data_IF_289178744996
#
_entry.id   IF_289178744996
#
_cell.length_a   1.000
_cell.length_b   1.000
_cell.length_c   1.000
_cell.angle_alpha   90.00
_cell.angle_beta   90.00
_cell.angle_gamma   90.00
#
_symmetry.space_group_name_H-M   'P 1'
#
loop_
_entity.id
_entity.type
_entity.pdbx_description
1 polymer ?
#
# COMPACT_ATOMS: atom_id res chain seq x y z
N UNK A 1 23.46 -17.02 12.50
CA UNK A 1 21.91 -16.83 12.71
C UNK A 1 21.52 -15.91 12.19
N UNK A 2 20.42 -16.14 11.49
CA UNK A 2 19.41 -15.24 10.99
C UNK A 2 20.00 -13.87 10.23
N UNK A 3 20.21 -14.45 8.48
CA UNK A 3 20.61 -13.72 7.10
C UNK A 3 19.41 -12.81 7.10
N UNK A 4 19.97 -11.50 7.28
CA UNK A 4 19.02 -10.38 6.46
C UNK A 4 19.34 -9.41 5.33
N UNK A 5 18.33 -10.33 4.84
CA UNK A 5 18.47 -10.01 3.22
C UNK A 5 16.52 -9.83 3.20
N UNK A 6 16.72 -8.50 2.44
CA UNK A 6 15.62 -7.83 2.04
C UNK A 6 14.57 -7.72 2.59
N UNK A 7 14.10 -7.26 3.84
CA UNK A 7 12.89 -7.03 4.49
C UNK A 7 12.16 -5.84 4.11
N UNK A 8 12.52 -5.11 2.85
CA UNK A 8 12.01 -4.14 2.36
C UNK A 8 10.63 -4.51 2.05
N UNK A 9 9.63 -5.78 2.69
CA UNK A 9 8.45 -5.88 2.35
C UNK A 9 7.73 -4.50 2.41
N UNK A 10 6.66 -4.43 1.24
CA UNK A 10 5.48 -3.44 1.83
C UNK A 10 4.71 -3.57 2.39
N UNK A 11 4.94 -2.93 3.82
CA UNK A 11 4.37 -2.74 4.86
C UNK A 11 4.01 -1.06 4.89
N UNK A 12 2.68 -1.19 4.66
CA UNK A 12 1.65 0.10 4.12
C UNK A 12 0.75 0.01 3.07
N UNK A 13 0.78 -1.11 1.77
CA UNK A 13 0.49 -0.95 0.60
C UNK A 13 -1.25 -1.36 1.12
N UNK A 14 -2.46 -0.68 0.45
CA UNK A 14 -3.31 -1.24 0.76
C UNK A 14 -3.36 -2.93 -0.13
N UNK A 15 -2.39 -2.83 -1.19
CA UNK A 15 -2.27 -4.43 -1.74
C UNK A 15 -1.75 -5.48 -0.86
N UNK A 16 -0.98 -5.26 0.03
CA UNK A 16 -0.67 -6.35 1.02
C UNK A 16 -1.37 -6.32 2.60
N UNK A 17 -2.35 -5.74 2.34
CA UNK A 17 -3.32 -5.87 3.53
C UNK A 17 -4.39 -6.75 3.12
N UNK A 18 -4.25 -7.75 3.75
CA UNK A 18 -5.14 -9.10 3.67
C UNK A 18 -6.51 -8.69 4.04
N UNK A 19 -6.90 -7.95 4.69
CA UNK A 19 -8.05 -7.55 5.19
C UNK A 19 -8.78 -6.51 4.25
N UNK A 20 -7.79 -6.00 3.21
CA UNK A 20 -8.24 -4.87 2.14
C UNK A 20 -9.10 -5.74 1.14
N UNK A 21 -10.51 -5.33 0.49
CA UNK A 21 -10.73 -5.58 -0.74
C UNK A 21 -9.79 -5.96 -1.84
N UNK A 22 -9.01 -5.14 -2.12
CA UNK A 22 -7.78 -4.94 -2.76
C UNK A 22 -6.64 -5.46 -2.59
N UNK A 23 -6.70 -6.59 -1.41
CA UNK A 23 -5.13 -7.40 -1.62
C UNK A 23 -5.52 -8.13 -2.70
N UNK A 24 -3.78 -8.07 -2.92
CA UNK A 24 -3.01 -8.65 -3.99
C UNK A 24 -2.22 -10.22 -3.27
N UNK A 25 -2.70 -11.09 -3.39
CA UNK A 25 -2.18 -12.25 -2.57
C UNK A 25 -1.04 -12.71 -3.00
N UNK A 26 0.14 -13.36 -2.50
CA UNK A 26 1.31 -13.65 -3.76
C UNK A 26 0.82 -15.13 -4.18
N UNK A 27 1.50 -15.21 -5.41
CA UNK A 27 1.21 -16.77 -5.99
C UNK A 27 1.82 -17.82 -5.43
N UNK A 28 0.77 -18.95 -5.25
CA UNK A 28 1.65 -19.97 -4.50
C UNK A 28 2.82 -20.23 -5.85
N UNK A 29 4.06 -20.49 -4.88
CA UNK A 29 4.89 -21.23 -6.20
C UNK A 29 4.51 -22.03 -7.20
N UNK A 30 4.37 -22.11 -8.42
CA UNK A 30 4.27 -22.88 -9.68
C UNK A 30 2.52 -22.85 -9.78
N UNK A 31 1.91 -22.00 -8.87
CA UNK A 31 0.06 -21.85 -8.85
C UNK A 31 -0.09 -20.94 -10.59
N UNK A 32 0.84 -19.94 -10.62
CA UNK A 32 0.64 -19.09 -12.07
C UNK A 32 1.05 -20.19 -13.40
N UNK A 33 1.31 -21.12 -12.97
CA UNK A 33 1.65 -21.71 -14.06
C UNK A 33 0.02 -22.92 -14.91
N UNK A 34 -0.72 -22.73 -13.97
CA UNK A 34 -1.93 -23.09 -14.01
C UNK A 34 -2.94 -21.85 -14.32
N UNK A 35 -2.63 -21.03 -14.30
CA UNK A 35 -3.68 -20.15 -14.23
C UNK A 35 -3.21 -19.60 -16.13
N UNK A 36 -1.97 -19.49 -16.49
CA UNK A 36 -1.50 -19.60 -17.74
C UNK A 36 -2.10 -20.44 -19.03
N UNK A 37 -2.95 -20.11 -20.07
CA UNK A 37 -3.47 -20.89 -20.84
C UNK A 37 -1.88 -21.68 -21.57
N UNK A 38 -2.22 -23.06 -21.83
CA UNK A 38 -1.01 -23.28 -22.66
C UNK A 38 -0.68 -22.78 -23.93
N UNK A 39 -1.55 -22.05 -24.79
CA UNK A 39 -0.83 -21.29 -25.53
C UNK A 39 -0.03 -20.45 -25.59
N UNK A 40 -0.01 -19.99 -24.05
CA UNK A 40 0.75 -18.54 -23.48
C UNK A 40 2.00 -18.43 -22.72
N UNK A 41 2.25 -20.66 -22.74
CA UNK A 41 3.20 -20.45 -21.90
C UNK A 41 4.55 -20.15 -22.51
N UNK A 42 5.46 -20.13 -21.94
CA UNK A 42 6.97 -20.51 -22.35
C UNK A 42 7.65 -21.48 -22.87
N UNK A 43 7.54 -20.92 -24.19
CA UNK A 43 8.37 -22.42 -24.97
C UNK A 43 9.36 -23.87 -23.88
N UNK A 44 8.94 -24.58 -23.31
CA UNK A 44 10.07 -25.00 -22.38
C UNK A 44 11.32 -25.42 -22.83
N UNK A 45 11.81 -24.65 -22.20
CA UNK A 45 13.60 -24.64 -22.24
C UNK A 45 14.39 -26.22 -21.49
N UNK A 46 14.84 -26.70 -22.43
CA UNK A 46 15.91 -28.01 -21.42
C UNK A 46 16.91 -27.82 -20.45
N UNK A 47 16.16 -28.18 -19.18
CA UNK A 47 16.83 -28.04 -17.88
C UNK A 47 18.24 -27.99 -18.23
N UNK A 48 18.92 -26.92 -17.81
CA UNK A 48 20.31 -26.82 -17.51
C UNK A 48 21.46 -28.04 -16.97
N UNK A 49 22.09 -27.84 -17.96
CA UNK A 49 23.22 -29.00 -17.47
C UNK A 49 23.61 -29.25 -16.15
N UNK A 50 23.82 -30.30 -15.45
CA UNK A 50 24.27 -30.54 -14.27
C UNK A 50 25.77 -28.97 -14.12
N UNK A 51 25.61 -28.10 -12.93
CA UNK A 51 26.83 -27.72 -12.57
C UNK A 51 27.53 -28.79 -12.26
N UNK A 52 28.98 -28.44 -12.81
CA UNK A 52 30.26 -28.77 -12.62
C UNK A 52 31.17 -28.43 -11.36
N UNK A 53 31.56 -29.38 -10.42
CA UNK A 53 32.40 -28.57 -9.22
C UNK A 53 32.47 -27.23 -9.61
N UNK A 54 33.42 -27.34 -10.64
CA UNK A 54 34.20 -26.45 -10.65
C UNK A 54 33.69 -24.84 -10.82
N UNK A 55 32.55 -25.14 -11.69
CA UNK A 55 31.76 -23.72 -11.15
C UNK A 55 31.07 -23.13 -9.86
N UNK A 56 31.47 -24.19 -8.97
CA UNK A 56 30.33 -23.47 -7.48
C UNK A 56 32.30 -22.83 -7.02
N UNK A 57 32.42 -22.39 -7.44
CA UNK A 57 33.94 -21.77 -6.62
C UNK A 57 33.77 -20.42 -6.74
N UNK A 58 33.45 -20.13 -5.74
CA UNK A 58 33.41 -17.89 -5.30
C UNK A 58 34.77 -17.71 -5.16
N UNK A 59 34.99 -16.90 -6.32
CA UNK A 59 36.31 -16.13 -6.70
C UNK A 59 36.89 -15.60 -5.18
N UNK A 60 37.93 -15.70 -4.83
CA UNK A 60 38.15 -14.94 -3.19
C UNK A 60 37.67 -13.46 -3.63
N UNK A 61 37.31 -13.48 -2.52
CA UNK A 61 36.63 -11.55 -2.24
C UNK A 61 37.96 -10.41 -2.26
N UNK A 62 37.55 -9.62 -2.97
CA UNK A 62 38.88 -8.82 -2.81
C UNK A 62 38.91 -8.23 -1.39
N UNK A 63 40.37 -7.68 -1.32
CA UNK A 63 40.17 -6.96 -0.07
C UNK A 63 39.28 -5.67 0.44
N UNK A 64 38.60 -5.89 1.49
CA UNK A 64 38.58 -4.33 2.02
C UNK A 64 38.74 -3.41 2.84
N UNK A 65 38.79 -2.50 1.83
CA UNK A 65 39.39 -1.70 2.82
C UNK A 65 38.89 -0.59 3.34
N UNK A 66 39.32 -0.56 4.53
CA UNK A 66 38.46 0.10 6.33
C UNK A 66 38.51 1.59 5.89
N UNK A 67 37.25 2.31 4.85
CA UNK A 67 37.07 3.58 4.99
C UNK A 67 36.21 4.38 5.62
N UNK A 68 37.42 4.94 6.53
CA UNK A 68 36.41 5.57 8.15
C UNK A 68 35.41 6.78 7.13
N UNK A 69 33.95 7.01 7.39
CA UNK A 69 33.01 7.63 7.31
C UNK A 69 33.41 8.89 7.94
N UNK A 70 33.26 9.92 7.37
CA UNK A 70 33.23 11.46 7.71
C UNK A 70 31.65 11.53 8.56
N UNK A 71 31.40 11.92 9.67
CA UNK A 71 30.53 12.80 10.21
C UNK A 71 29.40 13.65 9.55
N UNK A 72 28.64 13.25 8.71
CA UNK A 72 27.89 14.67 8.10
C UNK A 72 26.84 15.18 9.53
N UNK A 73 26.81 16.64 9.84
CA UNK A 73 25.70 16.81 10.28
C UNK A 73 24.40 16.98 9.85
N UNK A 74 23.10 16.05 10.10
CA UNK A 74 21.92 16.69 9.76
C UNK A 74 22.00 17.78 9.64
N UNK A 75 21.31 18.67 8.99
CA UNK A 75 20.42 20.01 9.23
C UNK A 75 19.02 19.28 8.86
N UNK A 76 18.21 19.68 10.67
CA UNK A 76 16.60 19.08 10.32
C UNK A 76 16.17 20.23 9.81
N UNK A 77 15.24 20.39 8.77
CA UNK A 77 14.18 21.29 8.13
C UNK A 77 13.55 21.30 8.84
N UNK A 78 12.20 22.26 9.32
CA UNK A 78 11.39 22.08 9.97
C UNK A 78 10.00 21.31 9.23
N UNK A 79 9.52 20.71 9.67
CA UNK A 79 8.13 20.13 9.30
C UNK A 79 6.97 20.95 9.12
N UNK A 80 6.53 21.97 8.30
CA UNK A 80 5.40 22.43 8.03
C UNK A 80 3.68 21.39 8.12
N UNK A 81 4.05 22.39 9.38
CA UNK A 81 2.05 21.67 9.90
C UNK A 81 1.30 22.15 8.96
N UNK A 82 0.62 21.09 8.41
CA UNK A 82 -0.64 21.63 7.16
C UNK A 82 -1.81 21.16 8.28
N UNK A 83 -2.15 22.05 9.03
CA UNK A 83 -3.40 22.47 9.60
C UNK A 83 -4.21 23.20 8.92
N UNK A 84 -4.83 22.90 7.43
CA UNK A 84 -5.07 23.96 6.32
C UNK A 84 -6.84 22.57 6.66
N UNK A 85 -6.67 21.74 6.65
CA UNK A 85 -8.02 20.71 6.15
C UNK A 85 -9.04 20.45 7.59
N UNK A 86 -9.13 20.85 8.40
CA UNK A 86 -9.86 20.76 9.28
C UNK A 86 -11.37 21.63 9.38
N UNK A 87 -11.19 22.98 8.83
CA UNK A 87 -12.23 23.97 8.54
C UNK A 87 -13.34 23.61 8.11
N UNK A 88 -12.96 22.53 7.20
CA UNK A 88 -14.39 21.92 6.48
C UNK A 88 -15.50 21.84 6.10
N UNK A 89 -14.52 20.21 7.36
CA UNK A 89 -15.86 19.29 7.43
C UNK A 89 -16.96 19.77 8.83
N UNK A 90 -16.79 20.79 9.61
CA UNK A 90 -17.47 20.92 10.73
C UNK A 90 -18.18 22.29 9.91
N UNK A 91 -18.28 22.49 8.94
CA UNK A 91 -18.91 23.50 8.21
C UNK A 91 -20.08 22.60 7.31
N UNK A 92 -19.73 21.30 7.10
CA UNK A 92 -20.60 20.12 6.31
C UNK A 92 -21.89 19.93 7.67
N UNK A 93 -20.99 19.23 8.43
CA UNK A 93 -22.04 19.14 9.51
C UNK A 93 -23.15 19.85 9.88
N UNK A 94 -22.67 20.94 10.56
CA UNK A 94 -23.67 22.40 10.81
C UNK A 94 -24.53 22.36 9.52
N UNK A 95 -23.94 22.41 8.25
CA UNK A 95 -24.93 23.04 7.22
C UNK A 95 -26.19 21.80 7.37
N UNK A 96 -26.06 20.83 7.21
CA UNK A 96 -26.94 19.28 7.24
C UNK A 96 -27.95 19.34 8.41
N UNK A 97 -27.67 19.59 9.40
CA UNK A 97 -28.36 19.93 10.48
C UNK A 97 -29.44 21.21 10.36
N UNK A 98 -28.91 22.05 9.86
CA UNK A 98 -30.05 23.32 9.88
C UNK A 98 -30.73 22.79 8.84
N UNK A 99 -30.06 22.47 7.41
CA UNK A 99 -31.16 22.25 6.44
C UNK A 99 -32.16 21.21 6.75
N UNK A 100 -31.82 20.22 7.06
CA UNK A 100 -32.53 18.77 7.66
C UNK A 100 -33.64 19.47 8.45
N UNK A 101 -33.23 20.18 9.80
CA UNK A 101 -34.37 20.73 10.58
C UNK A 101 -35.21 21.90 9.97
N UNK A 102 -34.76 22.24 8.69
CA UNK A 102 -35.36 23.88 8.60
C UNK A 102 -36.61 22.85 7.47
N UNK A 103 -36.29 21.58 6.97
CA UNK A 103 -36.64 20.82 5.83
C UNK A 103 -37.76 20.03 7.07
N UNK A 104 -37.77 19.49 7.58
CA UNK A 104 -38.28 18.98 9.09
C UNK A 104 -39.64 19.85 9.21
N UNK A 105 -39.59 21.24 9.28
CA UNK A 105 -40.02 22.31 9.84
C UNK A 105 -40.90 22.56 8.93
N UNK A 106 -40.88 22.95 7.70
CA UNK A 106 -41.81 23.01 6.34
C UNK A 106 -42.71 21.59 6.18
N UNK A 107 -41.92 20.75 6.24
CA UNK A 107 -43.47 19.07 6.08
C UNK A 107 -44.32 19.16 6.85
N UNK A 108 -43.74 19.39 8.35
CA UNK A 108 -44.46 19.24 9.60
C UNK A 108 -45.44 20.54 9.70
N UNK A 109 -45.10 21.62 9.33
CA UNK A 109 -46.01 22.86 9.10
C UNK A 109 -47.31 22.84 7.72
N UNK A 110 -46.57 22.43 6.99
CA UNK A 110 -47.15 22.34 5.68
C UNK A 110 -48.38 20.98 5.91
N UNK A 111 -48.08 19.95 6.57
CA UNK A 111 -48.78 18.70 6.63
C UNK A 111 -49.90 19.41 8.35
N UNK A 112 -49.55 20.11 8.80
CA UNK A 112 -50.85 20.61 9.78
C UNK A 112 -51.71 21.72 8.87
N UNK A 113 -51.03 22.18 8.27
CA UNK A 113 -52.02 22.98 7.41
C UNK A 113 -52.75 22.09 6.47
N UNK A 114 -52.35 21.33 5.78
CA UNK A 114 -53.59 20.23 4.78
C UNK A 114 -54.03 19.55 5.96
N UNK A 115 -53.68 19.16 7.13
CA UNK A 115 -54.95 18.38 7.43
C UNK A 115 -55.97 19.86 8.35
N UNK A 116 -55.69 21.01 8.38
CA UNK A 116 -56.61 22.10 8.82
C UNK A 116 -57.50 22.67 7.94
N UNK A 117 -57.44 21.86 6.59
CA UNK A 117 -58.55 21.97 5.36
C UNK A 117 -59.22 20.64 5.30
#
# INVERSE_FOLDING_TARGET
MSLTVIHGFCTGSPCNDLNNEVAILPAEPGGLLFQVHPETQPPAVAPSPPLEIADVVDPPLPAVANVSSPSSPYTTEPISSSTAKAANIGLSLTAIVVISSLLCVMMVTFVAKVKDL
#
